data_IF_763709389422
#
_entry.id   IF_763709389422
#
_cell.length_a   1.000
_cell.length_b   1.000
_cell.length_c   1.000
_cell.angle_alpha   90.00
_cell.angle_beta   90.00
_cell.angle_gamma   90.00
#
_symmetry.space_group_name_H-M   'P 1'
#
loop_
_entity.id
_entity.type
_entity.pdbx_description
1 polymer ?
#
# COMPACT_ATOMS: atom_id res chain seq x y z
N UNK A 1 -7.34 0.81 7.89
CA UNK A 1 -7.63 -0.17 8.35
C UNK A 1 -7.37 -1.37 6.73
N UNK A 2 -8.74 -1.45 6.60
CA UNK A 2 -8.82 -2.36 5.18
C UNK A 2 -8.03 -2.25 4.53
N UNK A 3 -7.56 -1.16 3.53
CA UNK A 3 -7.18 -0.86 2.54
C UNK A 3 -5.54 -1.50 2.89
N UNK A 4 -4.97 -1.08 3.92
CA UNK A 4 -3.60 -1.53 4.75
C UNK A 4 -3.51 -2.86 4.44
N UNK A 5 -4.13 -3.96 5.20
CA UNK A 5 -4.45 -5.45 4.90
C UNK A 5 -4.30 -5.83 3.33
N UNK A 6 -5.26 -5.04 2.64
CA UNK A 6 -5.20 -5.32 1.36
C UNK A 6 -4.33 -5.23 0.56
N UNK A 7 -3.39 -4.75 0.58
CA UNK A 7 -1.98 -4.56 0.12
C UNK A 7 -0.63 -5.40 0.54
N UNK A 8 -0.67 -6.36 1.76
CA UNK A 8 -0.09 -7.46 2.29
C UNK A 8 0.16 -8.44 1.12
N UNK A 9 -1.15 -9.18 0.31
CA UNK A 9 -0.38 -10.02 -0.52
C UNK A 9 0.34 -9.56 -1.48
N UNK A 10 -0.25 -8.37 -1.40
CA UNK A 10 0.31 -7.86 -3.41
C UNK A 10 2.35 -7.55 -2.78
N UNK A 11 2.52 -7.09 -2.02
CA UNK A 11 3.83 -6.81 -1.55
C UNK A 11 4.80 -8.07 -0.89
N UNK A 12 3.46 -9.10 -0.37
CA UNK A 12 4.34 -10.64 -0.51
C UNK A 12 4.44 -11.31 -1.58
N UNK A 13 3.36 -10.97 -2.54
CA UNK A 13 3.86 -11.38 -4.15
C UNK A 13 4.88 -10.82 -5.08
N UNK A 14 5.05 -9.98 -4.22
CA UNK A 14 6.58 -8.67 -4.98
C UNK A 14 7.74 -9.46 -4.86
N UNK A 15 7.70 -9.69 -4.04
CA UNK A 15 8.71 -9.90 -2.99
C UNK A 15 9.12 -11.15 -2.76
N UNK A 16 8.13 -12.40 -3.28
CA UNK A 16 8.49 -13.69 -3.35
C UNK A 16 8.91 -13.69 -4.91
N UNK A 17 8.57 -13.05 -5.69
CA UNK A 17 8.86 -13.54 -7.08
C UNK A 17 10.34 -12.74 -7.70
N UNK A 18 10.55 -11.68 -6.68
CA UNK A 18 11.64 -10.07 -7.13
C UNK A 18 12.38 -10.31 -6.17
N UNK A 19 14.10 -11.46 -6.43
CA UNK A 19 14.83 -11.41 -5.55
C UNK A 19 15.44 -9.41 -4.89
N UNK A 20 15.50 -8.84 -6.26
CA UNK A 20 16.21 -7.40 -6.24
C UNK A 20 15.76 -6.71 -5.91
N UNK A 21 14.41 -6.73 -5.10
CA UNK A 21 13.58 -5.53 -5.27
C UNK A 21 13.59 -5.24 -3.46
N UNK A 22 13.53 -4.51 -3.16
CA UNK A 22 13.33 -3.89 -1.32
C UNK A 22 12.70 -3.00 -1.61
N UNK A 23 11.49 -2.95 -0.69
CA UNK A 23 10.38 -1.97 -0.23
C UNK A 23 10.10 -1.44 1.11
N UNK A 24 10.50 -0.11 1.44
CA UNK A 24 10.17 0.84 1.97
C UNK A 24 8.55 1.15 2.07
N UNK A 25 7.85 0.85 3.25
CA UNK A 25 6.50 1.01 3.17
C UNK A 25 5.95 2.49 4.61
N UNK A 26 5.56 3.32 4.10
CA UNK A 26 5.05 4.21 4.87
C UNK A 26 3.94 3.83 5.53
N UNK A 27 3.90 3.22 6.80
CA UNK A 27 2.59 3.01 7.45
C UNK A 27 2.45 3.51 8.89
N UNK A 28 1.28 3.02 9.36
CA UNK A 28 1.43 3.22 10.77
C UNK A 28 1.75 2.20 11.15
N UNK A 29 2.63 2.03 12.42
CA UNK A 29 2.95 1.13 13.36
C UNK A 29 2.41 0.16 13.61
N UNK A 30 0.87 0.26 13.77
CA UNK A 30 -0.07 -0.61 14.35
C UNK A 30 -0.36 -1.58 12.95
N UNK A 31 -0.03 -1.17 12.16
CA UNK A 31 -0.42 -2.44 10.86
C UNK A 31 0.63 -2.79 10.35
N UNK A 32 2.09 -3.22 10.99
CA UNK A 32 3.28 -3.53 10.89
C UNK A 32 2.72 -5.18 10.69
N UNK A 33 2.55 -5.58 11.61
CA UNK A 33 1.77 -7.23 12.04
C UNK A 33 0.55 -7.82 11.47
N UNK A 34 0.40 -7.00 10.03
CA UNK A 34 -0.68 -7.18 8.78
C UNK A 34 0.38 -8.12 7.50
N UNK A 35 1.75 -7.86 8.09
CA UNK A 35 2.56 -7.83 6.84
C UNK A 35 3.61 -9.51 7.18
N UNK A 36 3.96 -10.39 6.77
CA UNK A 36 4.70 -11.16 6.71
C UNK A 36 6.39 -10.39 6.94
N UNK A 37 6.71 -11.20 7.67
CA UNK A 37 8.35 -10.65 7.99
C UNK A 37 9.32 -11.42 7.34
N UNK A 38 9.89 -10.14 6.52
CA UNK A 38 10.81 -10.14 5.25
C UNK A 38 11.56 -9.66 5.32
N UNK A 39 13.21 -9.72 5.22
CA UNK A 39 14.18 -8.70 5.29
C UNK A 39 14.50 -7.78 4.21
N UNK A 40 13.39 -7.79 2.87
CA UNK A 40 13.68 -6.88 2.11
C UNK A 40 11.95 -5.81 2.05
N UNK A 41 11.39 -5.89 3.28
CA UNK A 41 10.32 -5.21 3.85
C UNK A 41 10.58 -4.29 4.73
N UNK A 42 11.06 -2.96 4.63
CA UNK A 42 11.11 -2.27 5.69
C UNK A 42 9.97 -1.33 6.10
N UNK A 43 9.59 -0.75 7.40
CA UNK A 43 8.34 0.13 7.52
C UNK A 43 9.39 1.36 8.00
N UNK A 44 8.47 2.54 7.75
CA UNK A 44 9.18 3.49 7.49
C UNK A 44 7.83 4.63 8.98
N UNK A 45 8.27 4.81 9.81
CA UNK A 45 7.48 5.49 11.01
C UNK A 45 7.15 6.63 10.66
N UNK A 46 5.92 7.10 9.79
CA UNK A 46 5.83 8.64 9.79
C UNK A 46 4.77 9.91 10.76
N UNK A 47 5.43 10.31 11.47
CA UNK A 47 4.80 11.00 13.07
C UNK A 47 3.87 11.96 12.40
N UNK A 48 2.64 11.77 11.86
CA UNK A 48 2.06 13.00 10.58
C UNK A 48 1.23 13.95 11.94
N UNK A 49 0.98 13.25 12.82
CA UNK A 49 0.16 14.63 13.93
C UNK A 49 1.78 15.59 14.80
N UNK A 50 2.77 15.05 14.86
CA UNK A 50 4.04 15.60 15.18
C UNK A 50 5.00 15.99 14.39
N UNK A 51 6.02 15.30 14.34
CA UNK A 51 7.14 15.84 13.40
C UNK A 51 7.38 16.39 11.96
N UNK A 52 6.17 15.06 11.49
CA UNK A 52 5.74 15.60 10.00
C UNK A 52 4.35 16.20 9.79
N UNK A 53 3.79 16.94 10.47
CA UNK A 53 2.29 17.16 10.38
C UNK A 53 2.48 18.40 9.40
N UNK A 54 1.56 18.51 8.43
CA UNK A 54 1.49 19.70 7.35
C UNK A 54 2.74 19.96 6.31
N UNK A 55 2.65 20.56 5.19
CA UNK A 55 2.92 20.50 4.62
C UNK A 55 5.04 20.66 4.57
N UNK A 56 5.34 21.11 5.40
CA UNK A 56 6.84 21.35 5.59
C UNK A 56 7.35 20.18 6.57
N UNK A 57 6.13 19.16 7.25
CA UNK A 57 6.68 17.87 8.05
C UNK A 57 6.29 17.50 6.49
N UNK A 58 5.76 17.26 5.62
CA UNK A 58 5.99 16.20 4.57
C UNK A 58 7.04 16.07 3.65
N UNK A 59 7.41 17.48 3.60
CA UNK A 59 8.95 17.75 2.97
C UNK A 59 10.00 17.21 3.54
N UNK A 60 10.05 17.41 4.85
CA UNK A 60 11.17 16.79 5.80
C UNK A 60 10.78 15.01 6.11
N UNK A 61 9.87 14.70 5.77
CA UNK A 61 9.75 13.36 6.11
C UNK A 61 10.43 12.72 4.35
N UNK A 62 9.96 13.09 3.47
CA UNK A 62 10.65 13.17 2.10
C UNK A 62 12.22 13.17 2.34
N UNK A 63 12.50 14.19 2.83
CA UNK A 63 14.25 14.36 2.89
C UNK A 63 14.68 13.05 3.54
N UNK A 64 14.10 13.07 4.74
CA UNK A 64 14.53 11.93 5.31
C UNK A 64 14.75 10.63 5.08
N UNK A 65 13.62 10.64 3.90
CA UNK A 65 13.65 8.63 2.88
C UNK A 65 14.50 8.63 2.37
N UNK A 66 14.75 9.64 1.68
CA UNK A 66 15.78 10.04 0.40
C UNK A 66 17.26 9.79 1.47
N UNK A 67 17.36 10.18 2.10
CA UNK A 67 18.86 10.41 2.72
C UNK A 67 19.51 8.89 3.13
N UNK A 68 18.04 8.10 3.83
CA UNK A 68 18.18 6.93 4.44
C UNK A 68 18.48 5.77 3.65
N UNK A 69 17.54 6.15 2.35
CA UNK A 69 17.56 5.29 1.60
C UNK A 69 17.62 5.36 0.05
N UNK A 70 18.21 4.94 -0.67
CA UNK A 70 17.99 4.78 -2.29
C UNK A 70 17.04 4.44 -2.80
N UNK A 71 16.15 5.31 -3.52
CA UNK A 71 14.36 5.12 -3.59
C UNK A 71 14.64 5.35 -4.96
N UNK A 72 14.11 4.52 -5.99
CA UNK A 72 14.26 4.49 -7.54
C UNK A 72 12.95 5.08 -8.03
N UNK A 73 11.55 4.68 -7.39
CA UNK A 73 10.16 4.83 -7.30
C UNK A 73 9.66 4.96 -6.55
N UNK A 74 8.43 5.64 -6.42
CA UNK A 74 7.18 5.44 -5.20
C UNK A 74 5.78 5.27 -5.85
N UNK A 75 5.96 4.58 -5.47
CA UNK A 75 4.02 3.71 -5.76
C UNK A 75 2.98 4.56 -4.63
N UNK A 76 2.01 5.32 -4.85
CA UNK A 76 1.19 5.75 -4.34
C UNK A 76 -0.27 4.56 -4.14
N UNK A 77 -0.46 3.65 -3.22
CA UNK A 77 -1.54 3.15 -3.47
C UNK A 77 -2.93 3.50 -2.43
N UNK A 78 -2.74 5.07 -2.08
CA UNK A 78 -3.44 5.83 -0.67
C UNK A 78 -4.23 6.42 -1.83
N UNK A 79 -3.41 7.45 -2.76
CA UNK A 79 -3.97 8.35 -3.59
C UNK A 79 -5.39 9.49 -2.90
N UNK A 80 -4.15 10.19 -1.44
CA UNK A 80 -5.03 11.01 -0.94
C UNK A 80 -4.37 12.33 -1.25
N UNK A 81 -5.15 13.64 -0.47
CA UNK A 81 -4.27 14.73 -1.07
C UNK A 81 -2.58 14.83 -0.15
N UNK A 82 -2.05 14.38 0.82
CA UNK A 82 -1.25 13.93 1.74
C UNK A 82 -0.26 13.04 0.99
N UNK A 83 -0.76 11.69 0.08
CA UNK A 83 0.38 11.17 -1.08
C UNK A 83 0.81 12.07 -1.98
N UNK A 84 -0.63 12.74 -2.97
CA UNK A 84 -0.24 13.79 -3.46
C UNK A 84 1.15 15.07 -3.62
N UNK A 85 1.22 15.46 -2.31
CA UNK A 85 2.07 16.47 -2.05
C UNK A 85 3.69 15.91 -1.78
N UNK A 86 3.50 14.62 -0.94
CA UNK A 86 4.38 14.05 -1.42
C UNK A 86 5.28 13.35 -2.44
N UNK A 87 4.48 13.05 -3.42
CA UNK A 87 4.44 12.58 -4.76
C UNK A 87 5.14 14.19 -5.82
N UNK A 88 5.00 15.57 -4.91
CA UNK A 88 5.52 16.24 -5.85
C UNK A 88 7.02 16.64 -4.86
N UNK A 89 7.28 16.01 -3.71
CA UNK A 89 8.50 16.36 -3.30
C UNK A 89 9.73 15.18 -3.66
N UNK A 90 8.84 14.32 -3.67
CA UNK A 90 9.41 13.30 -4.55
C UNK A 90 10.00 13.14 -6.18
N UNK A 91 9.00 14.14 -6.61
CA UNK A 91 9.06 14.31 -7.86
C UNK A 91 10.19 15.29 -8.38
N UNK A 92 10.48 17.01 -7.47
CA UNK A 92 11.20 17.75 -7.11
C UNK A 92 12.77 17.25 -6.65
N UNK A 93 12.55 15.81 -6.37
CA UNK A 93 13.99 14.91 -6.66
C UNK A 93 14.96 14.19 -7.07
N UNK A 94 14.37 14.40 -8.54
CA UNK A 94 13.98 13.24 -9.74
C UNK A 94 13.40 11.64 -9.53
N UNK A 95 12.79 11.22 -8.92
CA UNK A 95 12.01 10.65 -8.35
C UNK A 95 11.04 9.70 -9.15
N UNK A 96 10.55 8.85 -10.19
CA UNK A 96 9.37 8.28 -10.39
C UNK A 96 8.71 8.34 -9.35
N UNK A 97 7.67 9.14 -9.90
CA UNK A 97 5.86 8.09 -9.08
C UNK A 97 4.93 7.54 -9.93
N UNK A 98 4.73 6.95 -9.17
CA UNK A 98 2.84 6.02 -9.75
C UNK A 98 2.14 6.02 -8.88
N UNK A 99 0.74 6.15 -9.17
CA UNK A 99 -0.45 5.86 -8.57
C UNK A 99 -1.43 5.38 -8.60
N UNK A 100 -1.84 4.24 -8.19
CA UNK A 100 -2.69 3.17 -8.68
C UNK A 100 -4.28 3.65 -9.34
N UNK A 101 -4.52 2.69 -9.94
CA UNK A 101 -6.23 3.44 -10.44
C UNK A 101 -6.91 3.28 -9.39
N UNK A 102 -7.78 4.03 -8.65
CA UNK A 102 -9.00 3.92 -7.88
C UNK A 102 -10.30 3.25 -8.75
N UNK A 103 -10.22 2.96 -9.98
CA UNK A 103 -11.44 2.78 -10.40
C UNK A 103 -12.86 3.77 -10.43
N UNK A 104 -12.64 5.21 -10.46
CA UNK A 104 -13.28 6.19 -10.04
C UNK A 104 -14.35 6.24 -11.02
N UNK A 105 -13.88 6.31 -12.45
CA UNK A 105 -14.26 6.71 -13.94
C UNK A 105 -15.34 4.90 -13.86
N UNK A 106 -14.65 4.17 -13.69
CA UNK A 106 -15.91 2.91 -13.72
C UNK A 106 -16.57 2.71 -13.17
N UNK A 107 -16.67 3.00 -11.85
CA UNK A 107 -17.92 3.33 -11.02
C UNK A 107 -18.69 4.17 -11.11
N UNK A 108 -18.27 5.33 -11.99
CA UNK A 108 -19.12 6.74 -11.62
C UNK A 108 -19.98 6.05 -13.60
N UNK A 109 -19.30 5.16 -14.43
CA UNK A 109 -19.75 4.96 -15.59
C UNK A 109 -21.18 3.47 -15.03
N UNK A 110 -20.71 3.11 -13.96
CA UNK A 110 -21.69 1.61 -13.88
C UNK A 110 -22.64 2.56 -13.01
N UNK A 111 -22.94 3.55 -12.13
CA UNK A 111 -23.89 4.00 -11.67
C UNK A 111 -24.85 4.91 -12.83
N UNK A 112 -24.16 5.18 -13.66
CA UNK A 112 -24.66 6.17 -14.84
C UNK A 112 -25.60 5.24 -15.47
N UNK A 113 -25.04 3.49 -15.63
CA UNK A 113 -25.49 2.74 -16.82
C UNK A 113 -25.06 2.78 -17.90
N UNK A 114 -23.40 3.54 -17.95
CA UNK A 114 -22.62 3.81 -19.57
C UNK A 114 -22.22 2.32 -19.43
N UNK A 115 -21.85 1.72 -18.69
CA UNK A 115 -21.26 0.09 -18.63
C UNK A 115 -22.01 -1.06 -18.05
N UNK A 116 -22.25 -2.25 -18.84
CA UNK A 116 -22.65 -3.09 -18.11
C UNK A 116 -22.65 -3.21 -16.78
N UNK A 117 -23.77 -3.61 -15.87
CA UNK A 117 -23.55 -4.14 -14.54
C UNK A 117 -22.85 -5.47 -14.33
N UNK A 118 -21.64 -5.53 -14.33
CA UNK A 118 -20.52 -6.24 -13.92
C UNK A 118 -19.37 -5.87 -12.70
N UNK A 119 -18.86 -6.89 -11.94
CA UNK A 119 -18.08 -6.86 -10.96
C UNK A 119 -16.97 -5.94 -10.92
N UNK A 120 -16.31 -5.04 -10.82
CA UNK A 120 -15.59 -4.22 -10.84
C UNK A 120 -14.29 -4.86 -10.47
N UNK A 121 -12.93 -4.72 -11.25
CA UNK A 121 -11.79 -5.84 -10.45
C UNK A 121 -11.41 -5.08 -9.32
N UNK A 122 -11.18 -6.10 -8.54
CA UNK A 122 -10.50 -6.32 -6.85
C UNK A 122 -9.60 -5.30 -6.73
N UNK A 123 -9.74 -4.73 -5.26
CA UNK A 123 -8.32 -3.67 -5.36
C UNK A 123 -7.00 -4.24 -5.55
N UNK A 124 -7.19 -5.10 -4.97
CA UNK A 124 -5.49 -6.16 -4.89
C UNK A 124 -5.12 -6.28 -6.34
N UNK A 125 -6.19 -6.39 -7.53
CA UNK A 125 -5.60 -6.67 -8.58
C UNK A 125 -5.15 -5.08 -9.08
N UNK A 126 -5.70 -4.02 -8.66
CA UNK A 126 -5.62 -2.71 -8.88
C UNK A 126 -4.27 -1.97 -8.44
N UNK A 127 -3.84 -2.63 -7.14
CA UNK A 127 -2.51 -2.16 -6.53
C UNK A 127 -1.37 -3.74 -7.34
N UNK A 128 -1.62 -4.36 -7.79
CA UNK A 128 -0.57 -5.33 -8.43
C UNK A 128 -0.58 -4.26 -9.79
N UNK A 129 -1.53 -4.24 -10.43
CA UNK A 129 -1.26 -3.31 -11.95
C UNK A 129 -0.84 -2.25 -11.54
N UNK A 130 0.36 -1.06 -10.54
CA UNK A 130 0.50 -0.45 -9.80
C UNK A 130 2.13 -0.75 -10.28
N UNK A 131 2.46 -2.17 -9.82
CA UNK A 131 3.45 -2.60 -9.98
C UNK A 131 4.04 -3.21 -11.16
N UNK A 132 3.25 -3.59 -12.01
CA UNK A 132 3.54 -3.96 -13.44
C UNK A 132 4.51 -3.48 -14.28
N UNK A 133 4.76 -2.07 -13.99
CA UNK A 133 5.38 -1.41 -14.91
C UNK A 133 7.63 -1.66 -14.37
N UNK A 134 7.36 -2.11 -13.18
CA UNK A 134 8.58 -2.11 -12.01
C UNK A 134 9.21 -3.64 -12.25
N UNK A 135 8.10 -4.60 -11.55
CA UNK A 135 8.55 -6.02 -11.86
C UNK A 135 7.86 -6.70 -12.89
N UNK A 136 8.55 -7.79 -13.11
CA UNK A 136 8.39 -8.63 -13.64
C UNK A 136 7.85 -9.56 -13.29
N UNK A 137 6.11 -10.48 -13.53
CA UNK A 137 6.52 -11.94 -12.57
C UNK A 137 6.27 -11.87 -11.28
N UNK A 138 5.04 -10.96 -11.02
CA UNK A 138 4.17 -11.01 -9.45
C UNK A 138 3.00 -11.41 -10.28
N UNK A 139 2.24 -12.90 -10.16
CA UNK A 139 1.19 -13.26 -10.05
C UNK A 139 0.53 -13.45 -8.27
N UNK A 140 -0.65 -12.49 -8.52
CA UNK A 140 -1.25 -12.52 -6.87
C UNK A 140 -1.46 -13.93 -6.80
N UNK A 141 -0.64 -14.75 -5.63
CA UNK A 141 -1.21 -15.85 -4.92
C UNK A 141 -2.90 -15.83 -4.18
N UNK A 142 -4.07 -16.24 -5.07
CA UNK A 142 -4.96 -16.36 -4.60
C UNK A 142 -5.44 -17.18 -3.61
N UNK A 143 -4.44 -17.87 -3.29
CA UNK A 143 -4.56 -18.63 -1.73
C UNK A 143 -3.71 -17.65 -0.41
N UNK A 144 -3.57 -16.74 -0.80
CA UNK A 144 -3.30 -15.42 0.32
C UNK A 144 -4.05 -15.52 1.41
N UNK A 145 -2.91 -15.95 2.95
CA UNK A 145 -3.56 -16.00 4.31
C UNK A 145 -2.85 -14.74 4.62
N UNK A 146 -4.35 -13.86 5.24
CA UNK A 146 -3.43 -13.17 6.08
C UNK A 146 -3.14 -13.81 7.82
N UNK A 147 -1.96 -13.66 7.55
CA UNK A 147 -1.46 -14.55 9.19
C UNK A 147 -0.96 -13.40 10.17
N UNK A 148 -1.89 -13.53 10.99
CA UNK A 148 -1.61 -12.67 12.66
C UNK A 148 -0.29 -13.35 13.13
N UNK A 149 0.66 -11.93 13.35
CA UNK A 149 2.02 -12.60 13.59
C UNK A 149 2.33 -13.48 15.23
N UNK A 150 0.52 -13.69 16.11
CA UNK A 150 0.74 -13.71 17.60
C UNK A 150 -0.79 -14.79 16.93
N UNK A 151 -0.61 -15.82 17.37
CA UNK A 151 -1.93 -16.42 18.10
C UNK A 151 -2.79 -15.59 18.96
N UNK A 152 -3.59 -15.23 18.52
CA UNK A 152 -4.85 -14.66 18.80
C UNK A 152 -5.74 -15.86 19.18
N UNK A 153 -5.67 -16.26 20.58
CA UNK A 153 -6.84 -17.40 21.44
C UNK A 153 -7.76 -15.69 22.01
N UNK A 154 -8.59 -15.78 20.95
CA UNK A 154 -9.75 -14.94 21.29
C UNK A 154 -10.52 -15.97 21.74
N UNK A 155 -10.91 -16.06 23.09
CA UNK A 155 -12.31 -16.97 23.01
C UNK A 155 -13.65 -15.52 22.73
N UNK A 156 -13.74 -15.96 21.24
CA UNK A 156 -15.07 -15.39 21.01
C UNK A 156 -16.73 -16.35 21.50
N UNK A 157 -16.48 -16.67 22.72
CA UNK A 157 -18.09 -16.43 23.26
C UNK A 157 -18.74 -15.95 22.93
N UNK A 158 -19.58 -16.69 21.84
CA UNK A 158 -20.62 -15.77 21.17
C UNK A 158 -21.43 -15.97 22.80
N UNK A 159 -22.14 -15.69 23.21
CA UNK A 159 -23.38 -15.66 24.67
C UNK A 159 -24.05 -15.66 23.52
N UNK A 160 -25.24 -16.37 23.12
CA UNK A 160 -26.52 -17.06 22.66
C UNK A 160 -27.25 -17.03 23.41
N UNK A 161 -27.39 -15.66 23.79
CA UNK A 161 -28.75 -15.35 24.66
C UNK A 161 -29.12 -13.89 24.44
N UNK A 162 -29.91 -13.78 23.03
CA UNK A 162 -31.20 -12.96 23.06
C UNK A 162 -32.28 -13.84 22.32
#
# INVERSE_FOLDING_TARGET
MGDVALTSPVISSILNNNEEVNIWMITNPIFIDLFQKNERLHFINADLYGKHKGVLGLKKLVSEITVQSKIDVVVDLHDVLRTKLMKVFFKLKGIKTITFNKGRKEKQQLIKGDIPFEPLSHITKRYSIAFNTLVENHSLDESFKLYPSKDIQTPLEFNKNI
#
